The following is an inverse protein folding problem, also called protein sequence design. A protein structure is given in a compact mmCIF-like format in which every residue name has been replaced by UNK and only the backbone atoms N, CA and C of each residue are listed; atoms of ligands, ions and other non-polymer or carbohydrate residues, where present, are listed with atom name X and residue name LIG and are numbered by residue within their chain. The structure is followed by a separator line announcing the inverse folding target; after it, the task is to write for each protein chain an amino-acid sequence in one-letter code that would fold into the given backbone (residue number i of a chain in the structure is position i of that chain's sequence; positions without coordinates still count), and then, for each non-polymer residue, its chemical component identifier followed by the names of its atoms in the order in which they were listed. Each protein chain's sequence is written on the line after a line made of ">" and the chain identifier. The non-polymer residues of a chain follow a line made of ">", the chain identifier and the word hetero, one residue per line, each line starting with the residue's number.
data_IF_246388349418
#
_entry.id   IF_246388349418
#
_cell.length_a   1.000
_cell.length_b   1.000
_cell.length_c   1.000
_cell.angle_alpha   90.00
_cell.angle_beta   90.00
_cell.angle_gamma   90.00
#
_symmetry.space_group_name_H-M   'P 1'
#
loop_
_entity.id
_entity.type
_entity.pdbx_description
1 polymer ?
#
# COMPACT_ATOMS: atom_id res chain seq x y z
N UNK A 1 17.96 11.80 -2.27
CA UNK A 1 18.40 10.23 -2.31
C UNK A 1 17.37 9.76 -2.95
N UNK A 2 16.87 9.11 -4.12
CA UNK A 2 15.87 8.45 -4.53
C UNK A 2 15.70 7.16 -3.82
N UNK A 3 14.47 6.94 -3.16
CA UNK A 3 14.02 5.89 -2.03
C UNK A 3 14.31 4.30 -2.79
N UNK A 4 15.07 3.79 -2.42
CA UNK A 4 15.29 2.42 -2.82
C UNK A 4 13.52 1.38 -2.40
N UNK A 5 12.91 1.83 -2.85
CA UNK A 5 11.20 1.52 -3.16
C UNK A 5 11.68 -0.14 -3.64
N UNK A 6 11.01 -1.26 -2.76
CA UNK A 6 11.22 -2.58 -3.11
C UNK A 6 9.94 -3.19 -2.76
N UNK A 7 8.75 -3.13 -3.82
CA UNK A 7 7.68 -3.99 -4.33
C UNK A 7 7.15 -4.65 -5.14
N UNK A 8 6.72 -5.70 -4.92
CA UNK A 8 6.36 -6.84 -5.67
C UNK A 8 4.73 -7.03 -5.82
N UNK A 9 4.46 -7.29 -7.36
CA UNK A 9 2.95 -7.95 -7.43
C UNK A 9 3.47 -9.55 -7.64
N UNK A 10 2.49 -10.56 -6.84
CA UNK A 10 3.37 -12.06 -7.37
C UNK A 10 1.86 -12.26 -7.66
N UNK A 11 2.51 -13.31 -8.54
CA UNK A 11 1.44 -14.58 -9.35
C UNK A 11 1.99 -15.76 -9.09
N UNK A 12 1.41 -16.19 -8.50
CA UNK A 12 1.74 -17.92 -7.79
C UNK A 12 0.95 -18.97 -8.87
N UNK A 13 1.60 -20.05 -8.54
CA UNK A 13 1.42 -21.47 -9.23
C UNK A 13 1.35 -22.62 -8.19
N UNK A 14 0.22 -23.09 -8.13
CA UNK A 14 0.00 -23.93 -6.44
C UNK A 14 -1.55 -24.96 -6.58
N UNK A 15 -1.15 -26.26 -6.55
CA UNK A 15 -1.66 -27.62 -6.87
C UNK A 15 -2.59 -27.12 -5.42
N UNK A 16 -3.79 -27.39 -5.83
CA UNK A 16 -5.06 -28.08 -4.77
C UNK A 16 -5.40 -29.22 -4.24
N UNK A 17 -5.11 -29.01 -2.89
CA UNK A 17 -5.98 -30.33 -2.03
C UNK A 17 -6.95 -30.25 -1.22
N UNK A 18 -7.94 -30.73 -1.20
CA UNK A 18 -9.41 -30.59 -0.49
C UNK A 18 -9.05 -31.46 0.73
N UNK A 19 -9.17 -31.00 1.91
CA UNK A 19 -9.33 -31.16 3.26
C UNK A 19 -10.71 -31.26 3.66
N UNK A 20 -11.33 -32.19 4.26
CA UNK A 20 -12.58 -32.73 4.85
C UNK A 20 -12.48 -31.67 6.19
N UNK A 21 -14.40 -31.73 6.67
CA UNK A 21 -15.14 -31.39 7.55
C UNK A 21 -14.65 -32.29 8.58
N UNK A 22 -15.11 -31.61 9.82
CA UNK A 22 -15.13 -32.50 11.38
C UNK A 22 -15.83 -31.02 12.07
N UNK A 23 -17.20 -31.24 11.54
CA UNK A 23 -18.02 -30.87 13.17
C UNK A 23 -18.06 -31.01 14.35
N UNK A 24 -17.37 -29.97 15.41
CA UNK A 24 -17.73 -30.34 16.84
C UNK A 24 -18.27 -28.96 17.45
N UNK A 25 -19.24 -29.47 17.98
CA UNK A 25 -20.27 -28.32 18.65
C UNK A 25 -19.56 -28.63 20.26
N UNK A 26 -19.23 -27.32 20.97
CA UNK A 26 -18.89 -26.76 21.92
C UNK A 26 -20.04 -25.71 22.73
N UNK A 27 -20.48 -25.46 24.03
CA UNK A 27 -21.16 -24.61 24.49
C UNK A 27 -20.53 -23.61 24.96
N UNK A 28 -21.43 -21.97 24.50
CA UNK A 28 -20.53 -20.85 25.08
C UNK A 28 -21.11 -20.70 26.65
N UNK A 29 -20.05 -20.58 27.26
CA UNK A 29 -19.61 -20.31 28.53
C UNK A 29 -19.25 -18.94 28.77
N UNK A 30 -19.98 -18.01 29.42
CA UNK A 30 -19.77 -16.62 29.22
C UNK A 30 -18.95 -15.99 30.65
N UNK A 31 -17.72 -16.48 30.22
CA UNK A 31 -16.35 -16.13 31.52
C UNK A 31 -16.17 -14.88 31.00
N UNK A 32 -16.48 -13.82 31.49
CA UNK A 32 -15.44 -11.96 31.48
C UNK A 32 -14.18 -12.57 31.95
N UNK A 33 -13.32 -12.46 30.70
CA UNK A 33 -11.55 -12.92 30.38
C UNK A 33 -11.15 -11.39 31.32
N UNK A 34 -10.61 -11.63 32.08
CA UNK A 34 -9.80 -10.69 32.52
C UNK A 34 -8.99 -10.71 31.61
N UNK A 35 -8.46 -9.75 31.39
CA UNK A 35 -7.37 -9.01 30.51
C UNK A 35 -5.73 -9.35 31.66
N UNK A 36 -5.19 -10.15 31.18
CA UNK A 36 -3.86 -10.38 31.30
C UNK A 36 -2.91 -9.12 31.38
N UNK A 37 -2.30 -8.76 32.91
CA UNK A 37 -1.35 -7.43 32.88
C UNK A 37 -0.31 -7.46 31.31
N UNK A 38 -0.62 -6.28 30.38
CA UNK A 38 0.11 -6.16 29.62
C UNK A 38 1.80 -6.54 30.00
N UNK A 39 2.46 -7.03 29.38
CA UNK A 39 3.93 -7.73 29.30
C UNK A 39 4.95 -6.06 29.38
N UNK A 40 6.01 -6.99 29.97
CA UNK A 40 6.78 -5.65 30.38
C UNK A 40 6.84 -4.35 28.55
N UNK A 41 6.76 -3.23 28.80
CA UNK A 41 6.80 -2.60 27.71
C UNK A 41 7.72 -2.41 26.79
N UNK A 42 7.78 -2.85 25.16
CA UNK A 42 8.81 -3.24 24.40
C UNK A 42 9.47 -1.82 24.21
N UNK A 43 11.03 -2.34 24.59
CA UNK A 43 12.09 -1.36 24.62
C UNK A 43 12.70 -1.18 23.40
N UNK A 44 12.51 -0.51 22.58
CA UNK A 44 13.14 -0.32 20.70
C UNK A 44 14.90 -0.48 21.06
N UNK A 45 15.33 -1.10 20.17
CA UNK A 45 16.58 -1.44 20.51
C UNK A 45 17.01 0.10 19.82
N UNK A 46 18.55 -0.13 19.63
CA UNK A 46 19.54 0.73 20.17
C UNK A 46 19.22 0.93 18.34
N UNK A 47 19.00 -0.13 17.09
CA UNK A 47 18.77 0.16 15.49
C UNK A 47 17.49 1.06 15.72
N UNK A 48 16.70 0.51 16.26
CA UNK A 48 15.42 1.23 16.34
C UNK A 48 15.61 2.88 16.95
N UNK A 49 15.79 2.75 18.10
CA UNK A 49 16.87 4.60 18.22
C UNK A 49 17.24 5.24 17.29
N UNK A 50 18.30 4.51 16.66
CA UNK A 50 18.96 5.51 15.33
C UNK A 50 18.39 5.41 14.41
N UNK A 51 17.27 4.81 14.20
CA UNK A 51 15.99 4.81 12.86
C UNK A 51 15.44 5.69 13.28
N UNK A 52 14.46 6.01 14.33
CA UNK A 52 13.56 7.08 15.08
C UNK A 52 14.95 8.36 14.75
N UNK A 53 15.97 8.48 14.89
CA UNK A 53 16.61 9.79 14.94
C UNK A 53 17.43 9.96 13.29
N UNK A 54 17.24 8.90 12.44
CA UNK A 54 17.59 9.56 11.50
C UNK A 54 16.43 9.68 10.34
N UNK A 55 15.09 9.41 10.71
CA UNK A 55 13.98 9.35 9.85
C UNK A 55 13.49 10.99 10.55
N UNK A 56 13.73 11.29 11.46
CA UNK A 56 13.48 12.69 12.02
C UNK A 56 13.75 14.06 11.17
N UNK A 57 15.68 13.62 10.78
CA UNK A 57 16.20 13.81 10.18
C UNK A 57 16.03 14.51 8.67
N UNK A 58 15.55 13.04 8.38
CA UNK A 58 15.12 12.82 7.35
C UNK A 58 13.77 14.01 6.55
N UNK A 59 12.62 13.46 7.36
CA UNK A 59 11.68 14.18 7.18
C UNK A 59 12.00 16.33 7.14
N UNK A 60 12.51 16.58 8.46
CA UNK A 60 13.21 17.67 8.67
C UNK A 60 14.32 18.46 7.72
N UNK A 61 14.40 17.48 7.05
CA UNK A 61 15.25 18.09 5.69
C UNK A 61 14.04 17.79 4.50
N UNK A 62 13.73 17.31 4.34
CA UNK A 62 12.83 16.71 3.23
C UNK A 62 11.73 18.62 3.30
N UNK A 63 11.35 18.69 4.38
CA UNK A 63 10.27 19.74 4.70
C UNK A 63 10.68 21.31 4.37
N UNK A 64 12.51 21.14 4.87
CA UNK A 64 13.28 22.35 4.72
C UNK A 64 13.85 22.87 3.36
N UNK A 65 13.68 21.73 2.70
CA UNK A 65 13.65 21.98 1.17
C UNK A 65 12.24 21.96 0.62
N UNK A 66 11.16 22.64 1.03
CA UNK A 66 9.84 22.42 0.26
C UNK A 66 9.47 21.45 0.04
N UNK A 67 9.78 20.35 0.05
CA UNK A 67 9.35 19.14 -0.33
C UNK A 67 8.34 18.62 0.84
N UNK A 68 8.23 17.57 0.66
CA UNK A 68 6.63 16.85 1.73
C UNK A 68 5.14 17.63 1.78
N UNK A 69 5.04 18.47 0.34
CA UNK A 69 3.80 18.90 0.57
C UNK A 69 2.34 18.41 0.91
N UNK A 70 1.34 18.94 1.73
CA UNK A 70 0.13 18.26 1.72
C UNK A 70 -1.00 19.22 1.30
N UNK A 71 -1.04 19.98 0.44
CA UNK A 71 -1.73 21.37 -0.38
C UNK A 71 -2.48 19.95 -1.28
N UNK A 72 -2.26 18.79 -1.73
CA UNK A 72 -2.48 18.29 -2.95
C UNK A 72 -2.25 18.74 -3.99
N UNK A 73 -1.47 19.53 -4.55
CA UNK A 73 -0.87 20.41 -5.78
C UNK A 73 -1.64 21.79 -5.74
N UNK A 74 -1.64 22.65 -7.02
CA UNK A 74 -2.05 24.13 -6.88
C UNK A 74 -1.57 24.39 -8.43
N UNK A 75 -1.61 25.67 -8.59
CA UNK A 75 -1.41 26.14 -10.01
C UNK A 75 0.22 26.27 -10.52
N UNK A 76 0.50 25.96 -9.63
CA UNK A 76 2.07 25.53 -9.86
C UNK A 76 2.80 24.55 -10.06
N UNK A 77 1.38 23.24 -10.30
CA UNK A 77 1.81 22.36 -10.19
C UNK A 77 1.08 21.40 -11.73
N UNK A 78 0.28 22.48 -12.97
CA UNK A 78 0.14 22.20 -14.04
C UNK A 78 -0.24 20.67 -14.09
N UNK A 79 -1.30 20.22 -14.60
CA UNK A 79 -0.93 18.92 -15.47
C UNK A 79 -2.57 18.87 -16.44
N UNK A 80 -1.89 18.55 -17.47
CA UNK A 80 -2.52 18.31 -18.67
C UNK A 80 -3.04 16.64 -19.02
N UNK A 81 -4.42 16.52 -20.14
CA UNK A 81 -4.97 15.43 -20.37
C UNK A 81 -3.78 14.23 -20.56
N UNK A 82 -2.62 14.96 -21.31
CA UNK A 82 -1.94 14.08 -22.08
C UNK A 82 -1.10 13.51 -21.00
N UNK A 83 -0.95 14.61 -19.79
CA UNK A 83 0.21 13.93 -18.73
C UNK A 83 -0.47 12.56 -17.83
N UNK A 84 -1.66 13.10 -17.25
CA UNK A 84 -2.79 11.84 -16.90
C UNK A 84 -2.81 10.81 -17.50
N UNK A 85 -3.27 10.79 -19.02
CA UNK A 85 -3.13 9.62 -19.49
C UNK A 85 -1.79 8.97 -20.00
N UNK A 86 -0.16 9.39 -19.70
CA UNK A 86 1.07 9.19 -19.87
C UNK A 86 0.74 8.35 -18.32
N UNK A 87 0.90 9.56 -17.38
CA UNK A 87 1.13 8.71 -15.92
C UNK A 87 0.26 7.33 -15.85
N UNK A 88 -1.03 7.55 -15.92
CA UNK A 88 -1.93 6.78 -15.94
C UNK A 88 -1.07 5.19 -16.15
N UNK A 89 -0.91 5.00 -17.37
CA UNK A 89 -0.45 3.76 -18.05
C UNK A 89 0.96 3.80 -17.38
N UNK A 90 1.63 4.19 -17.21
CA UNK A 90 2.76 4.52 -16.28
C UNK A 90 2.66 3.78 -14.76
N UNK A 91 1.91 4.44 -14.24
CA UNK A 91 1.96 4.23 -12.93
C UNK A 91 0.90 2.67 -12.46
N UNK A 92 -0.17 2.88 -13.32
CA UNK A 92 -1.29 1.64 -13.15
C UNK A 92 -1.73 0.56 -13.95
N UNK A 93 -0.86 0.35 -15.09
CA UNK A 93 -0.58 -0.73 -16.10
C UNK A 93 1.08 -1.32 -16.11
N UNK A 94 1.84 -0.75 -16.07
CA UNK A 94 3.45 -1.00 -16.10
C UNK A 94 3.96 -1.64 -14.61
N UNK A 95 4.35 -3.23 -15.05
CA UNK A 95 5.53 -3.26 -13.45
C UNK A 95 6.58 -2.83 -13.45
N UNK A 96 6.86 -2.58 -11.47
CA UNK A 96 8.24 -2.15 -11.51
C UNK A 96 9.32 -3.07 -11.36
N UNK A 97 8.65 -3.88 -11.52
CA UNK A 97 9.98 -5.29 -10.94
C UNK A 97 9.77 -6.30 -11.75
N UNK A 98 10.14 -7.28 -12.81
CA UNK A 98 10.14 -8.68 -13.26
C UNK A 98 10.55 -9.72 -12.27
N UNK A 99 9.84 -10.51 -12.26
CA UNK A 99 10.48 -11.89 -11.75
C UNK A 99 11.22 -13.01 -12.68
N UNK A 100 12.40 -12.83 -12.17
CA UNK A 100 13.28 -13.79 -13.15
C UNK A 100 14.21 -15.11 -12.23
N UNK A 101 13.81 -16.18 -12.54
CA UNK A 101 14.64 -17.10 -11.60
C UNK A 101 14.04 -17.10 -10.34
N UNK A 102 13.40 -16.64 -9.54
CA UNK A 102 12.80 -16.34 -8.36
C UNK A 102 13.37 -15.30 -7.53
N UNK A 103 14.09 -14.52 -8.52
CA UNK A 103 14.50 -13.24 -8.03
C UNK A 103 13.68 -12.15 -8.73
N UNK A 104 13.68 -11.07 -8.01
CA UNK A 104 13.21 -10.13 -8.80
C UNK A 104 14.32 -8.60 -9.00
N UNK A 105 13.91 -8.41 -10.24
CA UNK A 105 14.84 -7.73 -11.32
C UNK A 105 13.74 -6.40 -10.82
N UNK A 106 14.70 -5.17 -10.73
CA UNK A 106 13.85 -3.77 -11.25
C UNK A 106 14.13 -3.47 -13.06
N UNK A 107 13.80 -4.55 -13.90
CA UNK A 107 13.76 -4.40 -15.06
C UNK A 107 11.99 -4.31 -14.86
N UNK A 108 11.89 -3.05 -15.74
CA UNK A 108 10.58 -2.46 -15.84
C UNK A 108 9.66 -3.76 -16.91
N UNK A 109 8.55 -4.24 -16.99
CA UNK A 109 7.77 -5.13 -17.76
C UNK A 109 6.46 -4.43 -18.08
N UNK A 110 5.94 -4.72 -19.35
CA UNK A 110 4.42 -4.29 -19.14
C UNK A 110 3.61 -5.30 -18.20
N UNK A 111 3.22 -4.81 -17.57
CA UNK A 111 1.92 -5.00 -16.93
C UNK A 111 0.77 -4.80 -17.42
N UNK A 112 -0.08 -5.27 -16.41
CA UNK A 112 -1.88 -5.28 -16.39
C UNK A 112 -2.42 -4.41 -15.39
N UNK A 113 -3.74 -4.23 -16.22
CA UNK A 113 -4.98 -3.31 -15.33
C UNK A 113 -5.21 -4.38 -14.37
N UNK A 114 -4.50 -4.05 -12.70
CA UNK A 114 -4.90 -5.21 -11.39
C UNK A 114 -5.99 -4.08 -10.61
N UNK A 115 -6.52 -4.40 -9.88
CA UNK A 115 -7.24 -3.69 -9.26
C UNK A 115 -8.70 -4.32 -8.29
N UNK A 116 -8.85 -4.19 -7.35
CA UNK A 116 -10.05 -5.15 -6.29
C UNK A 116 -11.28 -4.79 -6.76
N UNK A 117 -11.82 -6.57 -6.93
CA UNK A 117 -13.25 -6.40 -7.36
C UNK A 117 -14.16 -6.36 -5.70
N UNK A 118 -13.41 -6.83 -5.07
CA UNK A 118 -14.22 -7.20 -3.58
C UNK A 118 -14.29 -6.21 -2.92
N UNK A 119 -15.21 -5.96 -2.05
CA UNK A 119 -14.92 -4.53 -0.80
C UNK A 119 -13.07 -4.62 -0.04
N UNK A 120 -12.61 -3.66 -0.20
CA UNK A 120 -11.31 -3.80 0.40
C UNK A 120 -11.80 -2.95 1.80
N UNK A 121 -11.36 -3.83 3.09
CA UNK A 121 -11.69 -3.88 4.63
C UNK A 121 -9.97 -3.84 5.01
N UNK A 122 -9.32 -2.33 5.53
CA UNK A 122 -8.16 -2.41 6.01
C UNK A 122 -8.56 -2.78 7.38
N UNK A 123 -7.56 -3.75 7.76
CA UNK A 123 -7.13 -3.91 8.98
C UNK A 123 -5.85 -3.64 9.65
N UNK A 124 -5.52 -2.73 10.92
CA UNK A 124 -4.61 -1.99 11.06
C UNK A 124 -3.91 -3.02 12.55
N UNK A 125 -2.67 -3.55 12.57
CA UNK A 125 -1.73 -4.14 13.65
C UNK A 125 -0.77 -3.21 13.90
N UNK A 126 -0.33 -3.44 14.97
CA UNK A 126 0.64 -2.61 15.47
C UNK A 126 1.39 -2.88 16.49
N UNK A 127 2.91 -3.05 16.48
CA UNK A 127 3.87 -3.60 16.81
C UNK A 127 3.87 -3.30 18.69
N UNK A 128 4.51 -4.37 19.19
CA UNK A 128 4.50 -3.62 20.84
C UNK A 128 5.14 -2.52 20.96
N UNK A 129 5.74 -1.96 20.59
CA UNK A 129 6.43 -0.89 20.90
C UNK A 129 6.05 0.74 20.06
N UNK A 130 4.76 0.58 19.72
CA UNK A 130 4.04 1.42 18.99
C UNK A 130 3.25 2.29 20.34
N UNK A 131 3.92 3.25 21.05
CA UNK A 131 3.02 4.00 21.98
C UNK A 131 1.14 4.30 21.61
N UNK A 132 0.09 3.76 22.38
CA UNK A 132 -1.18 3.89 22.35
C UNK A 132 -2.15 5.05 21.71
N UNK A 133 -1.05 6.47 21.72
CA UNK A 133 -1.53 7.89 21.31
C UNK A 133 -0.73 7.45 19.68
N UNK A 134 0.00 7.25 19.41
CA UNK A 134 -0.11 6.47 18.01
C UNK A 134 -0.83 5.64 17.48
N UNK A 135 -1.04 4.47 17.87
CA UNK A 135 -2.13 3.83 17.17
C UNK A 135 -3.53 4.62 16.95
N UNK A 136 -3.86 5.23 18.05
CA UNK A 136 -5.60 5.67 18.15
C UNK A 136 -5.42 7.18 16.78
N UNK A 137 -4.37 7.86 16.43
CA UNK A 137 -4.15 8.40 15.77
C UNK A 137 -3.50 8.22 14.20
N UNK A 138 -2.74 7.67 14.30
CA UNK A 138 -2.61 6.45 13.18
C UNK A 138 -4.48 6.10 12.68
N UNK A 139 -5.07 5.08 13.48
CA UNK A 139 -6.13 4.59 13.09
C UNK A 139 -6.95 5.44 13.00
N UNK A 140 -6.98 6.58 13.54
CA UNK A 140 -8.41 7.96 12.88
C UNK A 140 -7.74 8.41 11.37
N UNK A 141 -6.40 8.56 11.03
CA UNK A 141 -5.79 8.63 10.33
C UNK A 141 -6.39 8.18 8.86
N UNK A 142 -5.96 6.84 8.76
CA UNK A 142 -6.09 6.09 7.79
C UNK A 142 -7.78 5.31 7.95
N UNK A 143 -8.65 5.37 8.93
CA UNK A 143 -9.88 5.46 8.82
C UNK A 143 -10.60 6.79 7.73
N UNK A 144 -10.41 7.54 8.00
CA UNK A 144 -10.42 9.41 7.09
C UNK A 144 -10.43 8.75 5.74
N UNK A 145 -8.71 8.00 5.33
CA UNK A 145 -8.33 8.02 4.39
C UNK A 145 -8.96 7.21 4.12
N UNK A 146 -9.20 5.98 4.07
CA UNK A 146 -9.83 5.00 3.70
C UNK A 146 -11.31 5.64 3.55
N UNK A 147 -11.95 6.01 4.42
CA UNK A 147 -13.39 7.18 3.14
C UNK A 147 -13.14 8.04 2.22
N UNK A 148 -11.66 8.73 2.17
CA UNK A 148 -11.35 9.48 1.18
C UNK A 148 -11.51 8.86 0.04
N UNK A 149 -10.23 7.91 -0.25
CA UNK A 149 -10.36 6.82 -1.17
C UNK A 149 -11.52 5.88 -2.01
N UNK A 150 -12.84 5.69 -0.90
CA UNK A 150 -13.94 5.37 -1.08
C UNK A 150 -14.54 6.22 -1.88
N UNK A 151 -14.47 7.14 -1.32
CA UNK A 151 -15.26 8.51 -2.27
C UNK A 151 -14.57 8.93 -3.66
N UNK A 152 -13.32 8.67 -3.76
CA UNK A 152 -13.02 9.23 -5.01
C UNK A 152 -12.89 7.82 -5.90
N UNK A 153 -12.74 6.82 -5.52
CA UNK A 153 -12.75 5.69 -6.80
C UNK A 153 -14.08 5.05 -6.79
N UNK A 154 -14.82 5.52 -5.65
CA UNK A 154 -16.59 4.68 -6.40
C UNK A 154 -16.27 3.38 -5.58
N UNK A 155 -15.23 2.88 -4.90
CA UNK A 155 -15.60 1.57 -4.48
C UNK A 155 -15.51 1.63 -3.16
N UNK A 156 -16.16 0.48 -2.83
CA UNK A 156 -16.05 -0.13 -1.11
C UNK A 156 -14.94 -0.25 -0.32
N UNK A 157 -14.12 0.49 0.37
CA UNK A 157 -12.95 1.08 0.75
C UNK A 157 -13.42 1.21 2.23
N UNK A 158 -13.16 0.69 3.53
CA UNK A 158 -13.75 0.53 4.51
C UNK A 158 -12.76 0.15 5.80
N UNK A 159 -12.72 0.65 7.21
CA UNK A 159 -11.57 -0.24 7.91
C UNK A 159 -12.82 -1.47 8.32
N UNK A 160 -11.77 -2.52 8.50
CA UNK A 160 -12.24 -3.74 8.97
C UNK A 160 -13.09 -4.00 10.62
N UNK A 161 -13.83 -4.46 11.03
CA UNK A 161 -14.48 -4.49 12.12
C UNK A 161 -14.03 -5.70 12.89
N UNK A 162 -13.37 -6.76 12.21
CA UNK A 162 -12.61 -7.82 12.77
C UNK A 162 -11.65 -8.30 12.38
N UNK A 163 -11.63 -8.81 10.82
CA UNK A 163 -10.42 -9.00 9.93
C UNK A 163 -10.86 -8.42 8.84
N UNK A 164 -9.48 -7.41 8.28
CA UNK A 164 -9.55 -7.66 6.92
C UNK A 164 -8.89 -7.61 5.74
N UNK A 165 -9.22 -7.67 4.79
CA UNK A 165 -8.19 -8.17 3.68
C UNK A 165 -7.02 -7.25 3.02
N UNK A 166 -7.19 -6.25 3.78
CA UNK A 166 -6.04 -5.28 3.49
C UNK A 166 -5.11 -5.33 4.64
N UNK A 167 -4.02 -4.99 4.99
CA UNK A 167 -3.59 -5.51 6.42
C UNK A 167 -2.26 -4.28 5.88
N UNK A 168 -2.39 -3.45 7.22
CA UNK A 168 -1.49 -2.23 7.47
C UNK A 168 -0.57 -2.50 8.87
N UNK A 169 0.55 -2.87 8.38
CA UNK A 169 1.42 -2.89 9.47
C UNK A 169 2.24 -2.07 10.39
N UNK A 170 1.87 -1.41 11.47
CA UNK A 170 2.97 -0.59 11.49
C UNK A 170 3.83 -1.03 13.03
N UNK A 171 4.86 -1.36 12.56
CA UNK A 171 6.22 -2.47 13.25
C UNK A 171 7.40 -1.33 13.45
N UNK A 172 7.98 -1.51 14.36
CA UNK A 172 9.11 -1.04 14.45
C UNK A 172 10.35 -2.16 13.32
N UNK A 173 11.49 -1.90 13.89
CA UNK A 173 12.30 -2.72 12.88
C UNK A 173 12.69 -4.22 13.40
N UNK A 174 12.74 -4.12 14.89
CA UNK A 174 12.67 -5.51 15.16
C UNK A 174 11.72 -5.93 15.11
N UNK A 175 10.23 -5.71 15.23
CA UNK A 175 9.17 -6.39 15.13
C UNK A 175 9.02 -6.51 13.72
N UNK A 176 9.39 -6.09 13.04
CA UNK A 176 9.26 -6.62 11.05
C UNK A 176 10.40 -7.77 10.91
N UNK A 177 11.16 -7.64 11.72
CA UNK A 177 12.26 -8.83 11.17
C UNK A 177 11.65 -9.85 11.94
N UNK A 178 10.85 -10.04 12.84
CA UNK A 178 9.85 -10.79 13.14
C UNK A 178 8.42 -11.53 12.72
N UNK A 179 8.10 -10.36 11.76
CA UNK A 179 6.83 -10.35 11.33
C UNK A 179 6.21 -11.73 10.28
N UNK A 180 7.80 -12.12 10.06
CA UNK A 180 7.38 -13.48 8.91
C UNK A 180 6.13 -14.41 8.84
N UNK A 181 6.01 -15.28 10.76
CA UNK A 181 4.83 -15.92 10.63
C UNK A 181 3.37 -15.36 11.21
N UNK A 182 3.94 -14.17 11.14
CA UNK A 182 2.64 -13.47 11.23
C UNK A 182 1.96 -13.12 9.62
N UNK A 183 2.89 -12.70 8.80
CA UNK A 183 2.94 -12.47 7.23
C UNK A 183 2.07 -13.54 6.68
N UNK A 184 2.49 -15.18 6.93
CA UNK A 184 2.44 -16.57 6.53
C UNK A 184 0.79 -16.51 7.48
N UNK A 185 0.73 -16.33 8.19
CA UNK A 185 -1.02 -16.47 8.73
C UNK A 185 -1.97 -15.40 8.42
N UNK A 186 -1.68 -14.48 7.46
CA UNK A 186 -1.92 -13.27 7.27
C UNK A 186 -2.40 -13.81 5.70
N UNK A 187 -1.19 -14.13 4.69
CA UNK A 187 -1.34 -14.53 3.26
C UNK A 187 -1.17 -16.85 3.49
N UNK A 188 -2.37 -17.38 3.94
CA UNK A 188 -1.80 -18.50 3.20
C UNK A 188 -1.70 -18.95 2.35
N UNK A 189 -0.89 -19.34 2.61
CA UNK A 189 0.37 -19.70 1.06
C UNK A 189 1.62 -19.27 0.70
N UNK A 190 1.95 -18.22 1.53
CA UNK A 190 2.95 -17.47 1.65
C UNK A 190 4.49 -17.82 1.42
N UNK A 191 4.97 -18.32 0.96
CA UNK A 191 6.43 -18.91 0.73
C UNK A 191 7.10 -18.25 2.12
N UNK A 192 8.15 -18.68 3.02
CA UNK A 192 8.89 -18.71 3.99
C UNK A 192 9.92 -17.73 3.13
N UNK A 193 10.38 -17.94 1.84
CA UNK A 193 11.35 -17.06 1.61
C UNK A 193 11.38 -16.01 1.23
N UNK A 194 9.58 -15.38 0.62
CA UNK A 194 9.00 -14.60 0.07
C UNK A 194 8.94 -13.45 1.90
N UNK A 195 8.11 -14.21 2.43
CA UNK A 195 7.72 -13.81 3.96
C UNK A 195 9.54 -12.96 4.40
N UNK A 196 10.38 -13.71 4.41
CA UNK A 196 11.70 -14.00 4.73
C UNK A 196 12.19 -12.17 4.12
N UNK A 197 11.85 -12.21 2.56
CA UNK A 197 12.48 -10.90 2.11
C UNK A 197 11.46 -9.97 2.31
N UNK A 198 10.25 -10.11 2.47
CA UNK A 198 9.14 -8.72 2.87
C UNK A 198 9.98 -8.28 4.10
N UNK A 199 10.29 -9.30 5.24
CA UNK A 199 11.14 -8.67 6.19
C UNK A 199 12.51 -8.10 6.36
N UNK A 200 12.52 -8.47 5.11
CA UNK A 200 14.43 -8.19 5.05
C UNK A 200 14.40 -6.43 5.11
N UNK A 201 13.71 -5.86 5.16
CA UNK A 201 13.46 -4.43 4.88
C UNK A 201 14.66 -3.63 5.42
N UNK A 202 15.55 -3.37 4.08
CA UNK A 202 16.28 -2.06 4.19
C UNK A 202 16.28 -1.12 4.90
N UNK A 203 17.30 0.00 5.33
CA UNK A 203 17.18 1.20 5.98
C UNK A 203 16.81 2.14 5.32
N UNK A 204 16.71 2.28 3.71
CA UNK A 204 16.73 3.09 2.99
C UNK A 204 14.83 3.05 2.93
N UNK A 205 14.42 2.09 2.94
CA UNK A 205 13.31 1.44 2.51
C UNK A 205 12.45 2.38 3.68
N UNK A 206 11.36 3.27 3.56
CA UNK A 206 10.41 3.68 4.35
C UNK A 206 9.44 2.86 5.18
N UNK A 207 8.54 2.47 3.72
CA UNK A 207 7.57 1.50 3.61
C UNK A 207 7.49 0.84 2.30
N UNK A 208 6.41 -0.24 2.75
CA UNK A 208 6.35 -1.30 1.38
C UNK A 208 4.77 -2.05 1.35
N UNK A 209 4.35 -2.08 0.14
CA UNK A 209 2.79 -2.43 0.23
C UNK A 209 3.26 -3.67 -0.82
N UNK A 210 2.88 -5.02 -0.51
CA UNK A 210 2.45 -6.54 -1.33
C UNK A 210 0.69 -6.80 -1.58
N UNK A 211 0.81 -6.52 -2.79
CA UNK A 211 -0.52 -7.08 -3.22
C UNK A 211 -0.55 -8.19 -4.19
N UNK A 212 -1.34 -9.57 -3.50
CA UNK A 212 -1.56 -10.67 -3.60
C UNK A 212 -2.90 -10.94 -4.96
N UNK A 213 -3.18 -11.74 -5.94
CA UNK A 213 -3.99 -11.89 -6.79
C UNK A 213 -3.60 -14.03 -6.65
N UNK A 214 -4.66 -14.35 -7.16
CA UNK A 214 -4.80 -15.55 -7.35
C UNK A 214 -4.44 -16.05 -8.54
N UNK A 215 -3.50 -16.88 -8.88
CA UNK A 215 -3.37 -17.80 -10.02
C UNK A 215 -4.03 -17.80 -11.54
N UNK A 216 -5.36 -18.08 -11.12
CA UNK A 216 -6.52 -18.01 -11.81
C UNK A 216 -7.31 -17.00 -12.40
N UNK A 217 -6.85 -15.77 -11.44
CA UNK A 217 -7.04 -14.68 -11.79
C UNK A 217 -5.73 -13.58 -11.15
N UNK A 218 -5.09 -13.39 -12.12
CA UNK A 218 -3.43 -12.57 -11.70
C UNK A 218 -4.34 -11.22 -11.05
N UNK A 219 -4.89 -11.02 -12.11
CA UNK A 219 -5.37 -9.25 -12.17
C UNK A 219 -6.35 -8.88 -11.30
N UNK A 220 -6.99 -10.00 -10.42
CA UNK A 220 -7.59 -9.46 -9.02
C UNK A 220 -6.87 -9.18 -7.65
N UNK A 221 -6.67 -8.81 -7.20
CA UNK A 221 -6.30 -8.81 -5.82
C UNK A 221 -7.44 -9.38 -4.75
N UNK A 222 -6.82 -9.79 -3.92
CA UNK A 222 -7.83 -10.60 -3.22
C UNK A 222 -6.94 -10.43 -1.55
N UNK A 223 -5.89 -9.84 -1.42
CA UNK A 223 -5.43 -9.56 -0.38
C UNK A 223 -3.63 -8.30 -0.11
N UNK A 224 -4.05 -7.84 0.66
CA UNK A 224 -2.71 -7.13 0.90
C UNK A 224 -2.06 -6.20 1.85
N UNK A 225 -0.73 -6.83 1.76
CA UNK A 225 0.05 -6.31 3.34
C UNK A 225 1.00 -4.53 3.05
N UNK A 226 0.39 -3.72 3.68
CA UNK A 226 1.15 -2.43 3.77
C UNK A 226 2.49 -2.65 4.48
N UNK A 227 3.67 -2.70 4.79
CA UNK A 227 4.47 -2.43 6.08
C UNK A 227 4.80 -1.01 6.34
N UNK A 228 4.41 -0.39 7.29
CA UNK A 228 5.17 0.36 7.85
C UNK A 228 5.82 0.80 9.23
N UNK A 229 7.15 1.50 8.65
CA UNK A 229 8.18 1.89 10.38
C UNK A 229 7.07 2.80 11.27
N UNK A 230 7.14 1.93 12.42
CA UNK A 230 7.15 3.04 13.96
C UNK A 230 7.91 3.85 13.77
N UNK A 231 9.08 3.86 13.43
CA UNK A 231 10.04 5.40 13.65
C UNK A 231 9.56 6.13 12.55
N UNK A 232 9.14 6.37 11.87
CA UNK A 232 8.66 7.48 10.88
C UNK A 232 8.16 8.64 12.04
N UNK A 233 9.07 9.84 11.65
CA UNK A 233 7.81 10.46 12.48
C UNK A 233 6.47 10.94 12.12
N UNK A 234 5.92 11.97 12.00
CA UNK A 234 4.17 11.74 11.97
C UNK A 234 4.27 12.00 9.92
N UNK A 235 4.64 12.66 9.43
CA UNK A 235 4.26 13.24 8.47
C UNK A 235 5.17 12.24 7.50
N UNK A 236 6.18 12.05 7.46
CA UNK A 236 6.40 10.44 6.85
C UNK A 236 5.29 9.45 6.92
N UNK A 237 5.27 9.38 8.22
CA UNK A 237 4.38 8.09 8.78
C UNK A 237 2.89 8.51 7.65
N UNK A 238 2.56 9.40 7.54
CA UNK A 238 1.04 9.28 6.83
C UNK A 238 1.55 9.26 5.59
N UNK A 239 2.27 9.95 4.80
CA UNK A 239 3.01 9.45 3.85
C UNK A 239 3.04 8.21 3.14
N UNK A 240 3.71 7.43 4.03
CA UNK A 240 3.31 6.13 3.57
C UNK A 240 2.15 5.45 3.65
N UNK A 241 0.93 5.99 4.33
CA UNK A 241 -0.30 5.49 4.92
C UNK A 241 -1.01 5.62 3.10
N UNK A 242 -0.64 6.93 2.80
CA UNK A 242 -0.98 7.34 1.59
C UNK A 242 -0.67 6.83 0.14
N UNK A 243 0.71 6.53 0.51
CA UNK A 243 0.88 5.87 -1.47
C UNK A 243 1.05 4.48 -0.84
N UNK A 244 1.51 3.55 0.17
CA UNK A 244 1.28 1.99 0.27
C UNK A 244 -0.24 1.72 0.22
N UNK A 245 -1.23 2.34 0.68
CA UNK A 245 -2.45 2.04 0.89
C UNK A 245 -3.37 2.24 -0.71
N UNK A 246 -3.03 3.40 -1.67
CA UNK A 246 -3.26 3.97 -2.74
C UNK A 246 -2.58 2.69 -3.69
N UNK A 247 -1.34 2.37 -3.38
CA UNK A 247 -0.82 1.67 -5.04
C UNK A 247 -0.96 -0.01 -4.61
N UNK A 248 -1.51 -0.36 -2.67
CA UNK A 248 -2.01 -1.29 -2.59
C UNK A 248 -3.64 -1.41 -2.92
N UNK A 249 -4.13 -0.54 -4.11
CA UNK A 249 -5.49 -0.34 -4.59
C UNK A 249 -5.17 -0.71 -6.38
N UNK A 250 -3.64 -0.40 -6.71
CA UNK A 250 -3.82 -1.02 -8.10
C UNK A 250 -2.87 0.38 -8.40
N UNK A 251 -2.73 1.02 -8.11
CA UNK A 251 -1.69 2.20 -8.62
C UNK A 251 0.01 2.04 -8.35
N UNK A 252 0.42 0.50 -8.79
CA UNK A 252 1.53 -0.37 -8.28
C UNK A 252 2.85 0.10 -8.24
N UNK A 253 3.33 0.90 -9.84
CA UNK A 253 4.52 1.57 -10.29
C UNK A 253 4.51 3.14 -10.06
N UNK A 254 5.66 3.08 -9.68
CA UNK A 254 6.32 5.00 -9.97
C UNK A 254 6.86 5.48 -10.65
N UNK A 255 7.08 6.43 -11.38
CA UNK A 255 7.43 7.35 -12.78
C UNK A 255 8.02 8.24 -12.27
N UNK A 256 9.17 9.08 -12.24
CA UNK A 256 9.66 10.12 -12.46
C UNK A 256 9.17 11.69 -13.03
N UNK A 257 8.56 11.51 -14.27
CA UNK A 257 7.65 12.00 -14.89
C UNK A 257 6.60 12.45 -13.94
N UNK A 258 6.05 11.73 -13.15
CA UNK A 258 4.54 11.90 -12.30
C UNK A 258 4.10 13.33 -11.90
N UNK A 259 4.79 14.19 -11.64
CA UNK A 259 4.42 15.85 -11.50
C UNK A 259 2.95 15.77 -11.67
N UNK A 260 1.95 15.94 -10.82
CA UNK A 260 2.17 16.20 -9.19
C UNK A 260 2.09 14.62 -8.72
N UNK A 261 2.60 14.18 -8.20
CA UNK A 261 2.25 12.55 -7.72
C UNK A 261 2.94 12.14 -6.89
N UNK A 262 2.15 11.46 -5.61
CA UNK A 262 3.19 10.87 -4.43
C UNK A 262 3.96 9.98 -5.31
N UNK A 263 3.61 8.99 -6.59
CA UNK A 263 4.64 8.58 -7.20
C UNK A 263 5.32 8.46 -8.15
N UNK A 264 6.48 10.05 -8.12
CA UNK A 264 7.02 10.83 -8.56
C UNK A 264 8.48 10.27 -7.87
N UNK A 265 8.08 9.88 -7.07
CA UNK A 265 9.33 9.02 -6.13
C UNK A 265 10.51 10.17 -5.75
N UNK A 266 10.30 11.41 -5.51
CA UNK A 266 10.95 12.67 -5.65
C UNK A 266 10.67 13.56 -4.03
N UNK A 267 9.40 12.87 -3.38
CA UNK A 267 9.09 13.48 -2.03
C UNK A 267 8.71 14.64 -2.41
N UNK A 268 8.09 15.28 -2.95
CA UNK A 268 7.37 16.50 -3.27
C UNK A 268 6.27 16.76 -2.85
N UNK A 269 5.31 15.47 -2.59
CA UNK A 269 4.12 15.29 -2.13
C UNK A 269 4.43 14.13 -0.97
N UNK A 270 3.67 14.34 0.36
CA UNK A 270 3.63 13.82 1.42
C UNK A 270 2.35 13.37 1.05
N UNK A 271 1.17 13.92 0.49
CA UNK A 271 -0.21 13.43 0.45
C UNK A 271 -0.89 13.44 -0.90
N UNK A 272 -1.96 12.24 -1.04
CA UNK A 272 -2.41 12.48 -2.37
C UNK A 272 -2.61 13.64 -3.03
N UNK A 273 -2.54 13.86 -4.14
CA UNK A 273 -2.62 15.23 -4.70
C UNK A 273 -3.98 14.81 -5.69
N UNK A 274 -4.73 15.98 -6.35
CA UNK A 274 -5.73 15.91 -7.11
C UNK A 274 -5.55 14.42 -8.46
N UNK A 275 -4.30 14.99 -8.69
CA UNK A 275 -3.96 14.06 -9.94
C UNK A 275 -3.80 12.58 -9.81
N UNK A 276 -3.06 12.32 -8.65
CA UNK A 276 -3.25 11.03 -8.06
C UNK A 276 -4.68 10.10 -7.69
N UNK A 277 -5.32 11.29 -7.38
CA UNK A 277 -7.22 10.98 -6.70
C UNK A 277 -7.38 10.63 -8.57
N UNK A 278 -7.42 11.24 -9.86
CA UNK A 278 -7.70 11.12 -10.72
C UNK A 278 -7.46 9.93 -11.42
N UNK A 279 -6.30 9.40 -11.12
CA UNK A 279 -5.81 7.93 -11.24
C UNK A 279 -6.53 6.84 -11.03
N UNK A 280 -6.56 6.93 -9.47
CA UNK A 280 -7.69 6.25 -8.75
C UNK A 280 -9.06 6.25 -9.11
N UNK A 281 -9.09 7.19 -10.02
CA UNK A 281 -11.15 7.19 -10.12
C UNK A 281 -10.66 6.83 -11.53
N UNK A 282 -9.82 6.61 -12.09
CA UNK A 282 -9.68 5.93 -13.53
C UNK A 282 -9.53 4.08 -13.54
N UNK A 283 -8.80 4.29 -12.59
CA UNK A 283 -8.63 2.99 -12.17
C UNK A 283 -9.74 2.08 -11.73
N UNK A 284 -10.96 2.60 -10.95
CA UNK A 284 -12.17 2.34 -10.63
C UNK A 284 -12.98 2.40 -11.55
N UNK A 285 -13.12 2.99 -12.63
CA UNK A 285 -14.31 2.87 -13.54
C UNK A 285 -14.13 1.66 -14.38
N UNK A 286 -15.73 1.33 -14.58
CA UNK A 286 -15.80 0.11 -14.62
C UNK A 286 -15.68 0.16 -16.51
N UNK A 287 -15.46 0.77 -17.32
CA UNK A 287 -14.54 0.68 -18.41
C UNK A 287 -13.45 0.27 -18.95
N UNK A 288 -12.56 0.44 -17.38
CA UNK A 288 -11.43 0.50 -18.39
C UNK A 288 -11.21 -1.69 -18.00
N UNK A 289 -10.63 -1.97 -18.80
CA UNK A 289 -10.39 -3.73 -18.89
C UNK A 289 -9.71 -4.01 -17.95
N UNK A 290 -10.20 -4.81 -16.59
CA UNK A 290 -9.05 -5.59 -16.04
C UNK A 290 -8.34 -6.99 -16.83
N UNK A 291 -7.14 -6.72 -16.74
CA UNK A 291 -6.20 -7.31 -17.15
C UNK A 291 -5.53 -6.79 -18.79
N UNK A 292 -6.21 -5.91 -18.93
CA UNK A 292 -5.61 -4.80 -20.15
C UNK A 292 -4.13 -4.70 -20.01
N UNK A 293 -3.98 -4.78 -21.37
CA UNK A 293 -2.32 -4.45 -21.40
C UNK A 293 -2.01 -2.73 -21.66
N UNK A 294 -1.06 -2.39 -21.52
CA UNK A 294 -0.62 -0.73 -21.66
C UNK A 294 -1.80 -0.36 -23.43
N UNK A 295 -1.32 -1.50 -24.47
CA UNK A 295 -2.26 -0.80 -25.52
C UNK A 295 -3.18 -0.76 -25.61
N UNK A 296 -4.17 -2.04 -24.74
CA UNK A 296 -6.06 -2.75 -25.00
C UNK A 296 -6.60 -1.15 -23.80
N UNK A 297 -5.74 -1.07 -22.67
CA UNK A 297 -6.42 -0.06 -21.51
C UNK A 297 -6.47 1.28 -22.63
N UNK A 298 -5.15 1.59 -22.93
CA UNK A 298 -4.95 3.12 -23.45
C UNK A 298 -6.36 3.91 -24.10
N UNK A 299 -6.34 3.29 -25.10
CA UNK A 299 -8.04 4.18 -25.58
C UNK A 299 -8.94 3.93 -24.48
N UNK A 300 -9.49 3.45 -23.63
CA UNK A 300 -10.08 3.72 -22.77
C UNK A 300 -9.90 4.59 -21.55
N UNK A 301 -8.67 4.68 -21.21
CA UNK A 301 -7.59 5.65 -20.39
C UNK A 301 -7.90 7.10 -20.96
N UNK A 302 -7.80 7.45 -22.40
CA UNK A 302 -7.75 8.81 -23.03
C UNK A 302 -9.27 9.22 -23.14
N UNK A 303 -10.33 8.29 -23.21
CA UNK A 303 -11.54 8.60 -23.25
C UNK A 303 -11.54 9.04 -21.76
N UNK A 304 -11.58 8.55 -20.24
CA UNK A 304 -11.88 8.68 -19.27
C UNK A 304 -10.92 10.37 -18.75
N UNK A 305 -9.80 10.20 -19.11
CA UNK A 305 -9.10 11.58 -18.81
C UNK A 305 -9.52 12.70 -19.54
N UNK A 306 -9.70 12.48 -20.57
CA UNK A 306 -11.25 13.48 -21.42
C UNK A 306 -12.42 14.10 -20.38
N UNK A 307 -13.11 13.04 -20.12
CA UNK A 307 -14.03 13.37 -19.83
C UNK A 307 -14.01 13.62 -18.37
N UNK A 308 -12.65 13.18 -17.48
CA UNK A 308 -12.37 13.64 -16.03
C UNK A 308 -11.82 15.14 -16.14
N UNK A 309 -11.10 15.72 -17.60
CA UNK A 309 -10.59 17.27 -17.57
C UNK A 309 -11.52 18.29 -18.29
N UNK A 310 -12.40 17.83 -18.70
CA UNK A 310 -13.14 18.31 -19.47
C UNK A 310 -14.74 18.92 -18.08
N UNK A 311 -15.06 18.22 -17.47
CA UNK A 311 -15.97 18.31 -16.52
C UNK A 311 -15.96 18.68 -15.14
N UNK A 312 -14.61 19.59 -15.13
CA UNK A 312 -14.28 20.63 -14.41
C UNK A 312 -13.70 21.98 -14.49
N UNK A 313 -14.62 22.09 -15.46
CA UNK A 313 -14.31 23.33 -16.13
C UNK A 313 -15.53 24.29 -16.10
#
# INVERSE_FOLDING_TARGET
>A
MPRGLWRIALTWLGLGLTGLLITACDTLDSGAQKRAPLGPPHVPSAESQALMSYYRKVEGNLANQGLLRTDGGGPDTPFNKRQLVQNFVQIGVFNEFTLENGRYTNRRSEGRVQRWIKPVNISMTFGGSVPQKMRDQDTRFVTNFAGRLARVTGHRISMAKRRGNFHVAVLDTDEIKAFGPTLQKLIPGLEASVASQITSMSRPIYCAVYAFSNEDRPDIFHTAVAIVRAEHPDLLRQSCFHEEIAQGLGLSNDSPAARPSIFNDDDEFALLTRHDELLLKMLYDPRLPLGGSPAEARPVIEVLAAELMNGES
#
